data_IF_469773983609
#
_entry.id   IF_469773983609
#
_cell.length_a   1.000
_cell.length_b   1.000
_cell.length_c   1.000
_cell.angle_alpha   90.00
_cell.angle_beta   90.00
_cell.angle_gamma   90.00
#
_symmetry.space_group_name_H-M   'P 1'
#
loop_
_entity.id
_entity.type
_entity.pdbx_description
1 polymer ?
#
# COMPACT_ATOMS: atom_id res chain seq x y z
N UNK A 1 39.21 -13.91 -37.30
CA UNK A 1 39.93 -13.71 -36.11
C UNK A 1 38.69 -14.00 -35.18
N UNK A 2 38.90 -15.02 -34.00
CA UNK A 2 38.54 -15.31 -33.10
C UNK A 2 37.03 -14.92 -32.51
N UNK A 3 36.45 -16.03 -32.57
CA UNK A 3 34.90 -16.40 -31.60
C UNK A 3 35.69 -16.38 -30.20
N UNK A 4 34.79 -15.50 -29.06
CA UNK A 4 35.15 -15.66 -28.20
C UNK A 4 33.81 -15.19 -27.41
N UNK A 5 32.35 -15.57 -28.03
CA UNK A 5 31.13 -15.47 -27.25
C UNK A 5 30.60 -15.59 -25.77
N UNK A 6 32.20 -15.70 -24.98
CA UNK A 6 32.42 -16.29 -23.53
C UNK A 6 32.00 -14.96 -22.67
N UNK A 7 30.74 -14.98 -22.59
CA UNK A 7 30.26 -14.25 -21.25
C UNK A 7 28.73 -14.56 -21.19
N UNK A 8 28.70 -16.09 -20.75
CA UNK A 8 27.43 -16.26 -20.58
C UNK A 8 26.28 -14.87 -19.57
N UNK A 9 25.51 -14.55 -20.00
CA UNK A 9 24.54 -13.33 -19.57
C UNK A 9 23.94 -14.32 -18.19
N UNK A 10 24.81 -14.05 -16.99
CA UNK A 10 24.25 -14.22 -15.61
C UNK A 10 23.41 -13.39 -14.92
N UNK A 11 23.05 -12.25 -15.33
CA UNK A 11 21.80 -11.46 -14.83
C UNK A 11 20.80 -10.80 -15.85
N UNK A 12 19.86 -10.21 -15.66
CA UNK A 12 19.43 -9.29 -16.16
C UNK A 12 19.86 -8.07 -16.85
N UNK A 13 20.64 -7.42 -15.86
CA UNK A 13 21.14 -6.30 -16.15
C UNK A 13 21.91 -6.54 -17.39
N UNK A 14 22.83 -7.44 -17.26
CA UNK A 14 24.27 -7.57 -18.44
C UNK A 14 23.54 -8.15 -19.59
N UNK A 15 22.17 -8.88 -19.95
CA UNK A 15 21.02 -8.64 -21.29
C UNK A 15 21.22 -7.66 -21.67
N UNK A 16 20.69 -6.49 -20.99
CA UNK A 16 19.61 -5.39 -21.32
C UNK A 16 21.05 -4.56 -21.61
N UNK A 17 22.82 -4.53 -20.65
CA UNK A 17 23.50 -3.85 -21.65
C UNK A 17 24.21 -4.64 -23.15
N UNK A 18 24.06 -5.70 -23.09
CA UNK A 18 24.32 -6.14 -24.63
C UNK A 18 23.40 -5.93 -25.92
N UNK A 19 21.65 -5.74 -25.32
CA UNK A 19 20.91 -5.52 -25.76
C UNK A 19 20.64 -3.65 -26.22
N UNK A 20 20.94 -2.99 -25.35
CA UNK A 20 21.66 -1.41 -25.83
C UNK A 20 22.57 -1.47 -27.03
N UNK A 21 23.53 -1.67 -26.20
CA UNK A 21 24.66 -1.94 -27.24
C UNK A 21 24.99 -2.36 -28.78
N UNK A 22 24.16 -3.44 -29.17
CA UNK A 22 23.37 -4.35 -30.44
C UNK A 22 22.42 -3.03 -30.95
N UNK A 23 21.69 -2.91 -30.04
CA UNK A 23 20.64 -1.41 -30.86
C UNK A 23 21.44 -0.33 -31.25
N UNK A 24 22.11 0.43 -30.33
CA UNK A 24 23.29 1.67 -31.06
C UNK A 24 23.91 1.20 -32.00
N UNK A 25 24.51 -0.22 -32.68
CA UNK A 25 25.37 -0.31 -33.80
C UNK A 25 24.59 -0.25 -34.72
N UNK A 26 23.34 -0.52 -34.86
CA UNK A 26 22.47 -0.47 -35.90
C UNK A 26 21.50 1.26 -35.66
N UNK A 27 22.02 1.95 -35.14
CA UNK A 27 21.55 3.52 -35.19
C UNK A 27 20.27 3.21 -34.67
N UNK A 28 19.58 2.71 -33.57
CA UNK A 28 18.48 2.71 -32.99
C UNK A 28 18.72 2.88 -31.29
N UNK A 29 17.98 3.60 -30.97
CA UNK A 29 18.17 3.65 -29.50
C UNK A 29 16.73 2.83 -28.41
N UNK A 30 17.51 2.23 -28.25
CA UNK A 30 16.21 1.00 -27.11
C UNK A 30 16.43 1.61 -26.09
N UNK A 31 15.18 2.57 -26.02
CA UNK A 31 14.58 3.14 -24.82
C UNK A 31 13.24 1.71 -24.72
N UNK A 32 13.77 1.34 -23.67
CA UNK A 32 12.90 0.40 -22.73
C UNK A 32 12.95 1.32 -21.61
N UNK A 33 12.38 1.81 -21.26
CA UNK A 33 11.55 2.55 -20.23
C UNK A 33 10.73 1.42 -19.83
N UNK A 34 11.17 0.60 -18.57
CA UNK A 34 10.08 -0.26 -18.36
C UNK A 34 8.89 0.83 -17.23
N UNK A 35 7.91 0.21 -17.70
CA UNK A 35 6.76 0.82 -17.74
C UNK A 35 6.23 0.14 -15.99
N UNK A 36 7.29 -0.02 -15.30
CA UNK A 36 7.12 0.14 -13.72
C UNK A 36 6.47 1.12 -12.94
N UNK A 37 6.57 2.05 -13.33
CA UNK A 37 5.62 3.61 -12.92
C UNK A 37 4.45 3.41 -13.09
N UNK A 38 3.86 2.93 -14.46
CA UNK A 38 2.54 2.93 -14.62
C UNK A 38 1.76 1.79 -13.97
N UNK A 39 2.19 0.51 -13.45
CA UNK A 39 2.05 -0.67 -12.98
C UNK A 39 1.41 -0.11 -11.63
N UNK A 40 2.80 0.57 -11.04
CA UNK A 40 2.68 1.20 -9.68
C UNK A 40 1.96 1.90 -9.22
N UNK A 41 1.76 3.18 -10.13
CA UNK A 41 0.69 3.92 -9.94
C UNK A 41 -0.53 3.64 -9.95
N UNK A 42 -0.58 2.63 -10.70
CA UNK A 42 -2.04 2.03 -10.98
C UNK A 42 -2.14 1.57 -9.58
N UNK A 43 -1.47 0.40 -8.94
CA UNK A 43 -1.66 0.00 -7.69
C UNK A 43 -1.70 0.63 -7.11
N UNK A 44 -1.52 1.90 -6.62
CA UNK A 44 -1.25 2.54 -5.93
C UNK A 44 -2.29 3.29 -5.66
N UNK A 45 -3.22 3.61 -6.95
CA UNK A 45 -4.27 4.34 -6.68
C UNK A 45 -5.69 3.53 -6.02
N UNK A 46 -5.02 2.22 -6.52
CA UNK A 46 -6.37 1.24 -6.81
C UNK A 46 -6.29 0.92 -5.02
N UNK A 47 -5.04 1.03 -4.31
CA UNK A 47 -4.76 0.41 -2.96
C UNK A 47 -5.22 2.24 -1.83
N UNK A 48 -5.52 3.16 -2.86
CA UNK A 48 -6.11 4.55 -2.25
C UNK A 48 -7.89 4.35 -2.07
N UNK A 49 -7.98 3.57 -3.10
CA UNK A 49 -9.04 3.44 -3.20
C UNK A 49 -10.03 2.62 -2.65
N UNK A 50 -8.97 1.52 -1.73
CA UNK A 50 -9.18 0.61 -1.03
C UNK A 50 -9.24 1.23 0.32
N UNK A 51 -8.69 2.35 0.59
CA UNK A 51 -8.06 2.86 2.04
C UNK A 51 -9.61 4.05 1.83
N UNK A 52 -10.08 4.56 0.70
CA UNK A 52 -11.29 5.43 0.75
C UNK A 52 -12.51 4.19 1.16
N UNK A 53 -12.73 3.23 0.59
CA UNK A 53 -13.71 2.57 1.06
C UNK A 53 -13.65 1.85 2.29
N UNK A 54 -12.43 1.81 3.03
CA UNK A 54 -12.41 1.45 4.36
C UNK A 54 -12.67 2.58 5.69
N UNK A 55 -12.28 3.77 5.13
CA UNK A 55 -13.05 4.95 5.97
C UNK A 55 -14.52 5.00 5.88
N UNK A 56 -14.86 4.86 4.80
CA UNK A 56 -16.99 4.94 4.56
C UNK A 56 -16.78 3.71 5.61
N UNK A 57 -16.41 2.54 5.35
CA UNK A 57 -16.79 1.55 5.97
C UNK A 57 -16.71 1.92 7.98
N UNK A 58 -15.56 2.59 8.54
CA UNK A 58 -15.10 3.03 9.57
C UNK A 58 -16.34 4.22 10.38
N UNK A 59 -16.78 5.24 8.89
CA UNK A 59 -17.62 6.03 9.23
C UNK A 59 -18.93 5.65 10.06
N UNK A 60 -19.36 4.61 9.08
CA UNK A 60 -20.32 3.88 9.33
C UNK A 60 -20.28 2.96 10.23
N UNK A 61 -19.22 2.43 10.77
CA UNK A 61 -19.32 1.55 12.19
C UNK A 61 -19.46 2.05 13.56
N UNK A 62 -18.06 3.32 13.64
CA UNK A 62 -17.93 3.89 14.70
C UNK A 62 -18.57 5.80 14.66
N UNK A 63 -19.45 5.99 13.81
CA UNK A 63 -20.51 6.92 13.77
C UNK A 63 -19.04 8.45 13.79
N UNK A 64 -17.77 8.11 13.43
CA UNK A 64 -17.36 9.48 13.20
C UNK A 64 -17.02 10.29 11.77
N UNK A 65 -16.60 11.74 12.12
CA UNK A 65 -16.86 12.12 10.93
C UNK A 65 -15.42 11.70 9.88
N UNK A 66 -16.34 11.27 8.72
CA UNK A 66 -15.21 11.07 7.53
C UNK A 66 -14.17 12.04 7.31
N UNK A 67 -14.45 13.70 7.32
CA UNK A 67 -13.79 14.83 6.79
C UNK A 67 -12.63 14.75 8.03
N UNK A 68 -12.99 14.77 8.95
CA UNK A 68 -12.16 14.42 9.85
C UNK A 68 -11.01 13.29 9.98
N UNK A 69 -11.15 11.93 9.66
CA UNK A 69 -10.74 11.42 9.36
C UNK A 69 -9.38 11.28 8.22
N UNK A 70 -10.04 12.10 7.47
CA UNK A 70 -9.06 12.31 6.15
C UNK A 70 -8.40 13.74 6.46
N UNK A 71 -8.89 14.75 7.41
CA UNK A 71 -8.30 16.00 6.85
C UNK A 71 -6.99 15.88 8.01
N UNK A 72 -5.96 17.02 7.24
CA UNK A 72 -4.63 17.12 7.87
C UNK A 72 -4.78 17.05 9.41
N UNK A 73 -3.11 17.52 9.82
CA UNK A 73 -3.44 16.93 11.38
C UNK A 73 -3.75 17.96 12.45
N UNK A 74 -4.49 18.83 11.97
CA UNK A 74 -5.07 19.71 13.13
C UNK A 74 -5.83 18.71 14.18
N UNK A 75 -6.04 19.60 15.30
CA UNK A 75 -6.77 18.82 16.98
C UNK A 75 -7.81 18.10 16.47
N UNK A 76 -7.62 16.49 15.99
CA UNK A 76 -8.71 15.71 15.63
C UNK A 76 -8.81 15.40 17.41
N UNK A 77 -10.26 14.80 17.36
CA UNK A 77 -10.84 13.89 18.84
C UNK A 77 -10.21 12.96 18.77
N UNK A 78 -9.81 12.62 20.18
CA UNK A 78 -8.96 11.16 20.45
C UNK A 78 -9.98 10.42 19.96
N UNK A 79 -11.11 10.68 20.37
CA UNK A 79 -11.62 9.20 19.47
C UNK A 79 -11.60 8.81 17.80
N UNK A 80 -11.39 10.07 16.97
CA UNK A 80 -11.45 10.14 15.58
C UNK A 80 -9.95 9.20 15.38
N UNK A 81 -8.87 10.04 15.87
CA UNK A 81 -7.70 9.83 15.97
C UNK A 81 -7.43 8.41 15.92
N UNK A 82 -8.18 7.19 16.93
CA UNK A 82 -8.58 5.80 17.45
C UNK A 82 -8.67 5.60 16.30
N UNK A 83 -9.95 5.64 15.89
CA UNK A 83 -10.66 5.15 14.90
C UNK A 83 -9.59 5.09 13.34
N UNK A 84 -8.97 6.71 12.95
CA UNK A 84 -7.92 6.65 12.02
C UNK A 84 -6.95 5.29 12.11
N UNK A 85 -6.45 5.35 13.33
CA UNK A 85 -5.50 4.38 13.44
C UNK A 85 -5.53 2.72 13.78
N UNK A 86 -7.38 2.52 14.15
CA UNK A 86 -7.67 1.29 13.46
C UNK A 86 -7.97 1.01 12.17
N UNK A 87 -8.15 1.96 11.24
CA UNK A 87 -7.98 1.59 10.22
C UNK A 87 -6.72 1.72 9.06
N UNK A 88 -5.91 2.42 9.34
CA UNK A 88 -4.51 2.31 9.16
C UNK A 88 -3.91 0.76 9.42
N UNK A 89 -4.34 -0.01 10.79
CA UNK A 89 -3.66 -1.16 11.04
C UNK A 89 -4.55 -2.13 9.97
N UNK A 90 -5.65 -1.78 10.38
CA UNK A 90 -6.64 -3.20 8.94
C UNK A 90 -6.34 -3.01 7.61
N UNK A 91 -6.23 -1.76 6.97
CA UNK A 91 -5.38 -1.66 5.56
C UNK A 91 -4.50 -2.41 5.66
N UNK A 92 -3.21 -2.29 6.96
CA UNK A 92 -1.98 -2.87 6.54
C UNK A 92 -1.90 -4.68 7.07
N UNK A 93 -2.58 -5.15 7.65
CA UNK A 93 -2.40 -6.25 8.72
C UNK A 93 -3.50 -6.86 7.95
N UNK A 94 -4.58 -6.29 7.33
CA UNK A 94 -5.98 -7.83 6.72
C UNK A 94 -5.70 -7.50 5.37
N UNK A 95 -5.67 -5.82 4.48
CA UNK A 95 -5.43 -6.11 3.24
C UNK A 95 -4.25 -5.97 2.86
N UNK A 96 -3.08 -6.55 3.65
CA UNK A 96 -1.69 -6.62 2.82
C UNK A 96 -1.19 -4.76 2.29
N UNK A 97 -1.78 -4.10 2.45
CA UNK A 97 -1.42 -2.73 1.75
C UNK A 97 0.07 -2.28 2.57
N UNK A 98 1.12 -2.02 1.17
CA UNK A 98 2.82 -1.39 2.02
C UNK A 98 1.86 -0.14 2.71
N UNK A 99 2.76 0.18 4.15
CA UNK A 99 2.48 1.52 4.74
C UNK A 99 2.60 2.84 3.87
N UNK A 100 3.33 2.25 2.62
CA UNK A 100 3.17 4.13 1.97
C UNK A 100 1.89 4.30 1.08
N UNK A 101 1.45 3.12 1.28
CA UNK A 101 0.29 2.99 -0.26
C UNK A 101 -0.63 3.44 0.80
N UNK A 102 -0.62 2.74 2.26
CA UNK A 102 -1.92 3.26 3.25
C UNK A 102 -1.85 4.50 3.55
N UNK A 103 -0.65 5.47 3.80
CA UNK A 103 -0.09 6.69 4.00
C UNK A 103 -0.61 7.64 2.90
N UNK A 104 -0.59 7.29 1.88
CA UNK A 104 -1.32 8.08 0.77
C UNK A 104 -3.10 7.83 0.82
N UNK A 105 -3.23 6.71 1.24
CA UNK A 105 -5.02 6.76 1.48
C UNK A 105 -5.61 7.46 2.80
N UNK A 106 -4.64 7.60 3.45
CA UNK A 106 -5.52 8.32 4.64
C UNK A 106 -4.91 9.90 4.94
N UNK A 107 -4.35 10.39 3.72
CA UNK A 107 -3.01 11.54 3.58
C UNK A 107 -2.20 11.56 5.13
N UNK A 108 -1.48 10.53 5.57
CA UNK A 108 -0.39 11.05 5.96
C UNK A 108 0.99 10.67 6.13
N UNK A 109 1.82 11.04 6.91
CA UNK A 109 3.44 10.24 6.97
C UNK A 109 3.06 8.90 6.94
N UNK A 110 4.40 7.74 6.39
CA UNK A 110 4.46 6.24 6.38
C UNK A 110 4.54 6.09 7.83
N UNK A 111 5.36 6.91 8.61
CA UNK A 111 6.00 6.97 10.06
C UNK A 111 4.68 6.70 11.08
N UNK A 112 3.57 7.66 10.74
CA UNK A 112 2.08 7.96 11.02
C UNK A 112 1.57 6.69 11.60
N UNK A 113 1.46 5.74 10.02
CA UNK A 113 0.68 4.66 9.64
C UNK A 113 1.85 3.40 10.67
N UNK A 114 2.89 3.19 10.35
CA UNK A 114 3.92 2.57 11.50
C UNK A 114 3.31 2.74 13.25
N UNK A 115 3.35 4.09 13.62
CA UNK A 115 3.30 4.17 15.05
C UNK A 115 1.49 3.76 15.24
N UNK A 116 0.76 4.23 13.96
CA UNK A 116 -0.31 3.45 14.25
C UNK A 116 -0.60 2.17 14.79
N UNK A 117 0.09 1.48 13.77
CA UNK A 117 0.18 -0.28 13.77
C UNK A 117 0.59 -0.60 15.19
N UNK A 118 1.77 0.19 15.47
CA UNK A 118 2.34 -0.27 16.97
C UNK A 118 1.51 0.10 18.54
N UNK A 119 0.82 1.01 17.89
CA UNK A 119 -0.31 1.53 19.14
C UNK A 119 -1.61 0.76 18.93
N UNK A 120 -2.05 0.19 18.27
CA UNK A 120 -3.10 -0.50 17.91
C UNK A 120 -2.41 -1.70 19.02
N UNK A 121 -1.21 -2.63 18.23
CA UNK A 121 -0.75 -3.48 18.70
C UNK A 121 -0.82 -3.99 20.03
N UNK A 122 -0.20 -3.12 20.59
CA UNK A 122 -0.14 -2.40 22.35
C UNK A 122 -1.51 -2.17 22.79
N UNK A 123 -2.12 -1.94 22.47
CA UNK A 123 -3.64 -1.53 23.02
C UNK A 123 -4.58 -2.98 22.98
N UNK A 124 -4.60 -4.08 21.64
CA UNK A 124 -4.91 -5.10 21.90
C UNK A 124 -4.80 -6.56 23.12
N UNK A 125 -3.89 -6.00 24.06
CA UNK A 125 -3.90 -6.72 25.50
C UNK A 125 -4.98 -6.42 26.24
N UNK A 126 -5.66 -5.27 25.92
CA UNK A 126 -7.22 -5.03 25.97
C UNK A 126 -8.31 -5.95 25.31
N UNK A 127 -9.18 -6.78 25.95
CA UNK A 127 -9.82 -7.62 25.73
C UNK A 127 -10.73 -7.09 25.01
N UNK A 128 -11.64 -5.93 25.73
CA UNK A 128 -12.46 -5.01 25.09
C UNK A 128 -12.02 -4.31 24.03
N UNK A 129 -10.76 -3.83 23.61
CA UNK A 129 -10.54 -3.32 22.52
C UNK A 129 -10.08 -4.38 21.51
N UNK A 130 -9.55 -5.86 21.62
CA UNK A 130 -9.00 -6.81 20.77
C UNK A 130 -10.63 -7.37 19.97
N UNK A 131 -11.67 -6.73 21.06
CA UNK A 131 -13.37 -7.40 20.74
C UNK A 131 -13.13 -6.61 19.39
N UNK A 132 -12.90 -5.53 19.70
CA UNK A 132 -13.67 -3.87 18.39
C UNK A 132 -12.67 -4.09 17.40
N UNK A 133 -11.42 -4.68 17.62
CA UNK A 133 -10.89 -4.74 16.31
C UNK A 133 -10.90 -5.97 15.63
N UNK A 134 -11.16 -7.28 16.24
CA UNK A 134 -11.13 -8.51 15.66
C UNK A 134 -12.68 -8.29 14.87
N UNK A 135 -13.94 -8.03 15.46
CA UNK A 135 -15.25 -7.79 14.87
C UNK A 135 -14.59 -6.75 13.10
N UNK A 136 -14.29 -5.65 13.76
CA UNK A 136 -13.91 -4.88 12.22
C UNK A 136 -13.11 -5.81 11.38
N UNK A 137 -12.25 -6.27 11.70
CA UNK A 137 -11.17 -7.13 10.75
C UNK A 137 -12.40 -8.17 9.78
N UNK A 138 -13.00 -8.50 10.67
CA UNK A 138 -13.47 -9.71 10.36
C UNK A 138 -14.84 -8.76 9.23
N UNK A 139 -15.81 -7.71 9.62
CA UNK A 139 -16.40 -7.08 9.16
C UNK A 139 -15.65 -6.55 7.36
N UNK A 140 -14.66 -5.80 7.39
CA UNK A 140 -13.90 -5.55 6.40
C UNK A 140 -13.48 -6.66 5.48
N UNK A 141 -12.80 -7.91 6.07
CA UNK A 141 -12.44 -9.22 5.22
C UNK A 141 -13.88 -9.65 4.62
N UNK A 142 -15.23 -9.45 5.12
CA UNK A 142 -16.36 -9.88 4.30
C UNK A 142 -17.03 -8.86 3.17
N UNK A 143 -16.64 -7.91 3.77
CA UNK A 143 -17.06 -6.57 2.40
C UNK A 143 -16.00 -6.73 1.62
N UNK A 144 -14.81 -6.76 1.63
CA UNK A 144 -13.92 -6.66 0.60
C UNK A 144 -12.98 -7.92 0.08
N UNK A 145 -13.83 -9.13 0.48
CA UNK A 145 -13.45 -10.45 -0.16
C UNK A 145 -13.77 -10.26 -1.86
N UNK A 146 -14.10 -9.51 -2.80
CA UNK A 146 -13.18 -9.64 -4.16
C UNK A 146 -12.77 -8.59 -4.54
N UNK A 147 -12.38 -8.22 -3.66
CA UNK A 147 -11.03 -7.47 -3.90
C UNK A 147 -9.77 -8.21 -3.58
N UNK A 148 -9.24 -9.09 -2.90
CA UNK A 148 -8.46 -10.05 -2.70
C UNK A 148 -8.30 -10.90 -4.21
N UNK A 149 -9.53 -10.98 -4.71
CA UNK A 149 -9.46 -12.32 -6.02
C UNK A 149 -8.83 -11.28 -7.05
N UNK A 150 -8.74 -10.23 -7.30
CA UNK A 150 -8.27 -9.14 -8.06
C UNK A 150 -6.93 -8.85 -8.27
N UNK A 151 -5.66 -9.25 -7.24
CA UNK A 151 -5.23 -9.10 -6.89
C UNK A 151 -3.67 -10.51 -7.86
#
# INVERSE_FOLDING_TARGET
MSLELSDVIHTRAEAFEALKLLAARHGRNLSLTMEEGCADRLRQRRNVALCDALIDLLVAMFGVSGTELRSPPLRCRREVARVRQIGMYVAHTAFGLAMRDVAAGFARDRTTVMHACHLVEDMRDDTEFDAIVSTFERIAHSAFVEWRMAA
#
